data_IF_403305471318
#
_entry.id   IF_403305471318
#
_cell.length_a   1.000
_cell.length_b   1.000
_cell.length_c   1.000
_cell.angle_alpha   90.00
_cell.angle_beta   90.00
_cell.angle_gamma   90.00
#
_symmetry.space_group_name_H-M   'P 1'
#
loop_
_entity.id
_entity.type
_entity.pdbx_description
1 polymer ?
#
# COMPACT_ATOMS: atom_id res chain seq x y z
N UNK A 1 -74.41 8.33 -44.16
CA UNK A 1 -73.45 8.91 -44.74
C UNK A 1 -73.48 10.42 -44.42
N UNK A 2 -71.95 10.48 -43.24
CA UNK A 2 -71.99 12.26 -43.03
C UNK A 2 -71.38 13.04 -44.23
N UNK A 3 -71.85 14.17 -44.48
CA UNK A 3 -71.25 15.11 -45.11
C UNK A 3 -69.96 15.30 -45.51
N UNK A 4 -69.05 14.81 -45.97
CA UNK A 4 -67.63 15.43 -46.23
C UNK A 4 -67.63 16.95 -45.57
N UNK A 5 -66.39 17.28 -45.06
CA UNK A 5 -66.44 18.71 -44.97
C UNK A 5 -66.15 19.40 -46.11
N UNK A 6 -66.22 20.50 -46.68
CA UNK A 6 -66.31 21.00 -47.76
C UNK A 6 -64.57 21.47 -48.02
N UNK A 7 -64.44 21.61 -48.97
CA UNK A 7 -62.52 21.47 -48.89
C UNK A 7 -62.46 22.99 -48.22
N UNK A 8 -63.07 24.13 -48.81
CA UNK A 8 -63.00 25.49 -47.71
C UNK A 8 -63.18 25.48 -46.33
N UNK A 9 -64.04 24.59 -45.97
CA UNK A 9 -63.69 24.59 -44.33
C UNK A 9 -62.00 23.63 -43.92
N UNK A 10 -62.15 22.85 -44.98
CA UNK A 10 -60.91 22.06 -44.31
C UNK A 10 -59.55 23.25 -44.81
N UNK A 11 -59.53 24.13 -45.19
CA UNK A 11 -58.40 25.07 -46.16
C UNK A 11 -58.37 25.86 -44.88
N UNK A 12 -59.97 26.38 -43.96
CA UNK A 12 -59.98 27.41 -43.01
C UNK A 12 -59.40 26.85 -41.74
N UNK A 13 -59.81 25.85 -41.55
CA UNK A 13 -59.41 24.86 -40.16
C UNK A 13 -57.73 24.50 -40.65
N UNK A 14 -57.09 23.85 -41.83
CA UNK A 14 -55.94 24.28 -41.58
C UNK A 14 -55.09 25.27 -41.43
N UNK A 15 -55.33 26.17 -42.15
CA UNK A 15 -54.90 27.90 -42.06
C UNK A 15 -54.63 28.11 -40.81
N UNK A 16 -56.30 27.69 -39.39
CA UNK A 16 -56.19 28.64 -38.48
C UNK A 16 -55.21 27.07 -36.82
N UNK A 17 -54.86 25.81 -37.59
CA UNK A 17 -53.92 25.19 -37.10
C UNK A 17 -52.73 25.40 -37.78
N UNK A 18 -51.91 26.16 -38.32
CA UNK A 18 -51.22 26.36 -38.94
C UNK A 18 -50.38 28.08 -38.00
N UNK A 19 -51.44 28.24 -37.46
CA UNK A 19 -51.12 29.45 -37.01
C UNK A 19 -51.83 29.27 -35.52
N UNK A 20 -52.30 28.41 -34.95
CA UNK A 20 -52.42 27.79 -33.49
C UNK A 20 -51.52 27.13 -32.88
N UNK A 21 -50.21 28.39 -32.24
CA UNK A 21 -49.20 27.69 -31.58
C UNK A 21 -49.07 26.65 -30.63
N UNK A 22 -48.77 25.57 -30.64
CA UNK A 22 -48.64 24.45 -29.62
C UNK A 22 -47.17 24.26 -29.14
N UNK A 23 -46.35 24.78 -29.52
CA UNK A 23 -45.28 24.89 -28.45
C UNK A 23 -44.79 26.37 -27.89
N UNK A 24 -45.11 26.84 -26.22
CA UNK A 24 -45.06 27.67 -26.34
C UNK A 24 -43.79 28.53 -26.05
N UNK A 25 -43.25 28.31 -26.85
CA UNK A 25 -41.83 29.33 -27.14
C UNK A 25 -41.10 30.09 -28.05
N UNK A 26 -41.67 31.38 -28.16
CA UNK A 26 -41.54 32.52 -29.23
C UNK A 26 -40.16 32.45 -29.52
N UNK A 27 -40.20 31.97 -30.82
CA UNK A 27 -38.42 31.71 -31.85
C UNK A 27 -37.40 33.09 -31.65
N UNK A 28 -38.31 34.21 -31.26
CA UNK A 28 -37.21 35.56 -31.04
C UNK A 28 -36.92 35.03 -29.26
N UNK A 29 -37.77 34.61 -28.54
CA UNK A 29 -37.16 34.50 -27.11
C UNK A 29 -36.12 33.10 -27.14
N UNK A 30 -36.78 31.95 -27.70
CA UNK A 30 -36.29 30.59 -28.00
C UNK A 30 -34.28 31.45 -28.92
N UNK A 31 -34.49 32.18 -30.21
CA UNK A 31 -32.86 32.79 -30.12
C UNK A 31 -32.28 33.63 -29.00
N UNK A 32 -32.97 34.74 -28.63
CA UNK A 32 -32.41 34.95 -27.34
C UNK A 32 -32.04 34.24 -26.23
N UNK A 33 -31.95 33.07 -25.93
CA UNK A 33 -32.23 32.28 -24.97
C UNK A 33 -30.62 31.46 -25.51
N UNK A 34 -30.78 30.86 -26.61
CA UNK A 34 -29.04 29.96 -27.18
C UNK A 34 -28.27 31.53 -27.40
N UNK A 35 -28.22 32.85 -27.15
CA UNK A 35 -27.43 33.47 -27.55
C UNK A 35 -26.63 34.04 -26.03
N UNK A 36 -27.39 33.85 -25.44
CA UNK A 36 -26.92 34.04 -23.94
C UNK A 36 -26.45 32.86 -23.41
N UNK A 37 -27.06 31.74 -23.50
CA UNK A 37 -26.01 30.09 -23.62
C UNK A 37 -24.48 30.58 -24.44
N UNK A 38 -24.61 30.87 -25.49
CA UNK A 38 -23.40 30.74 -26.67
C UNK A 38 -22.42 31.93 -25.90
N UNK A 39 -22.85 33.39 -25.29
CA UNK A 39 -22.03 33.58 -24.58
C UNK A 39 -21.14 33.18 -22.86
N UNK A 40 -22.37 32.15 -22.46
CA UNK A 40 -22.19 31.68 -21.46
C UNK A 40 -20.94 30.41 -21.82
N UNK A 41 -21.19 29.78 -22.37
CA UNK A 41 -19.97 28.95 -23.30
C UNK A 41 -18.46 29.37 -23.14
N UNK A 42 -19.04 30.93 -24.33
CA UNK A 42 -17.86 31.97 -24.79
C UNK A 42 -17.02 32.38 -23.01
N UNK A 43 -17.68 32.44 -22.07
CA UNK A 43 -17.05 32.69 -20.80
C UNK A 43 -16.04 31.45 -20.19
N UNK A 44 -17.21 30.52 -20.23
CA UNK A 44 -16.37 29.16 -19.35
C UNK A 44 -15.02 28.58 -20.91
N UNK A 45 -15.02 28.87 -21.30
CA UNK A 45 -13.76 28.38 -22.13
C UNK A 45 -12.89 29.41 -22.10
N UNK A 46 -13.22 30.96 -21.97
CA UNK A 46 -12.00 31.66 -22.01
C UNK A 46 -11.56 31.43 -20.42
N UNK A 47 -12.30 31.15 -19.36
CA UNK A 47 -11.98 30.96 -17.98
C UNK A 47 -11.29 29.05 -17.70
N UNK A 48 -11.32 28.79 -18.57
CA UNK A 48 -10.58 27.06 -18.96
C UNK A 48 -9.62 27.38 -19.79
N UNK A 49 -9.44 28.04 -20.15
CA UNK A 49 -7.72 29.13 -21.22
C UNK A 49 -7.26 29.48 -19.95
N UNK A 50 -7.52 30.41 -19.16
CA UNK A 50 -6.99 31.24 -18.74
C UNK A 50 -6.21 30.33 -17.16
N UNK A 51 -6.73 29.32 -16.86
CA UNK A 51 -6.79 28.03 -15.67
C UNK A 51 -5.71 27.32 -16.12
N UNK A 52 -5.79 26.82 -17.59
CA UNK A 52 -4.70 26.18 -17.77
C UNK A 52 -3.30 26.77 -18.25
N UNK A 53 -3.31 27.79 -18.37
CA UNK A 53 -2.28 29.12 -18.50
C UNK A 53 -1.44 29.08 -17.26
N UNK A 54 -2.36 29.47 -16.31
CA UNK A 54 -1.54 29.32 -14.82
C UNK A 54 -0.99 28.06 -14.32
N UNK A 55 -1.97 26.95 -14.92
CA UNK A 55 -1.02 25.35 -14.46
C UNK A 55 -0.15 25.52 -14.89
N UNK A 56 0.49 26.15 -16.41
CA UNK A 56 1.38 25.88 -17.40
C UNK A 56 2.88 26.35 -16.51
N UNK A 57 2.52 27.57 -15.93
CA UNK A 57 3.10 28.30 -15.38
C UNK A 57 3.73 28.04 -13.81
N UNK A 58 2.88 26.59 -12.92
CA UNK A 58 3.56 25.93 -12.22
C UNK A 58 4.34 25.18 -12.35
N UNK A 59 5.28 25.34 -11.41
CA UNK A 59 6.93 24.79 -11.25
C UNK A 59 6.09 23.33 -11.00
N UNK A 60 7.58 22.25 -11.26
CA UNK A 60 7.72 20.73 -11.08
C UNK A 60 7.26 20.56 -10.09
N UNK A 61 7.45 21.34 -8.83
CA UNK A 61 7.08 21.20 -7.36
C UNK A 61 6.01 21.41 -6.75
N UNK A 62 5.11 21.61 -7.65
CA UNK A 62 3.58 22.17 -7.60
C UNK A 62 2.64 20.98 -7.93
N UNK A 63 3.32 20.21 -7.87
CA UNK A 63 2.21 19.11 -8.73
C UNK A 63 0.44 19.05 -8.15
N UNK A 64 0.11 19.00 -6.96
CA UNK A 64 -0.69 18.65 -6.62
C UNK A 64 -1.50 20.34 -6.93
N UNK A 65 -1.19 21.18 -6.90
CA UNK A 65 -1.80 22.82 -7.59
C UNK A 65 -1.97 22.69 -8.84
N UNK A 66 -1.41 21.87 -10.28
CA UNK A 66 -1.20 21.38 -11.15
C UNK A 66 -2.78 20.90 -11.41
N UNK A 67 -2.52 19.21 -10.81
CA UNK A 67 -3.87 18.70 -11.32
C UNK A 67 -4.84 19.53 -10.55
N UNK A 68 -5.44 20.07 -9.37
CA UNK A 68 -6.29 20.70 -9.44
C UNK A 68 -6.78 21.79 -10.35
N UNK A 69 -5.71 22.53 -11.05
CA UNK A 69 -6.34 23.40 -11.82
C UNK A 69 -6.67 22.50 -13.25
N UNK A 70 -6.26 21.48 -13.62
CA UNK A 70 -6.41 20.67 -14.92
C UNK A 70 -7.95 20.06 -14.56
N UNK A 71 -8.00 19.57 -13.22
CA UNK A 71 -9.43 19.58 -13.07
C UNK A 71 -10.40 19.96 -12.97
N UNK A 72 -10.13 21.59 -12.71
CA UNK A 72 -11.33 22.48 -12.90
C UNK A 72 -11.19 23.06 -14.08
N UNK A 73 -10.13 22.82 -15.44
CA UNK A 73 -10.06 22.99 -16.47
C UNK A 73 -11.13 22.06 -17.53
N UNK A 74 -10.80 20.86 -17.08
CA UNK A 74 -12.01 19.26 -17.84
C UNK A 74 -13.16 20.03 -16.91
N UNK A 75 -13.48 19.76 -15.94
CA UNK A 75 -14.87 20.31 -15.31
C UNK A 75 -15.57 21.29 -16.62
N UNK A 76 -15.25 22.86 -16.81
CA UNK A 76 -15.25 23.97 -17.73
C UNK A 76 -15.88 23.00 -19.52
N UNK A 77 -14.60 22.89 -19.46
CA UNK A 77 -14.90 21.90 -20.83
C UNK A 77 -15.62 20.89 -20.93
N UNK A 78 -16.29 19.92 -20.03
CA UNK A 78 -17.36 19.29 -20.02
C UNK A 78 -18.45 19.87 -19.60
N UNK A 79 -18.64 20.86 -19.46
CA UNK A 79 -19.90 21.71 -18.89
C UNK A 79 -20.28 22.29 -20.24
N UNK A 80 -18.90 23.46 -20.87
CA UNK A 80 -19.23 23.51 -22.17
C UNK A 80 -20.06 22.76 -22.97
N UNK A 81 -19.69 21.70 -23.52
CA UNK A 81 -19.93 20.53 -24.38
C UNK A 81 -21.19 20.41 -23.82
N UNK A 82 -21.72 20.27 -23.01
CA UNK A 82 -22.77 19.71 -22.77
C UNK A 82 -24.07 20.43 -22.53
N UNK A 83 -23.62 22.27 -22.93
CA UNK A 83 -24.28 23.32 -22.50
C UNK A 83 -24.20 23.51 -24.51
N UNK A 84 -23.40 23.16 -25.61
CA UNK A 84 -23.69 23.24 -26.86
C UNK A 84 -24.24 22.02 -27.34
N UNK A 85 -24.30 21.07 -26.96
CA UNK A 85 -25.20 19.83 -27.17
C UNK A 85 -26.99 20.41 -26.67
N UNK A 86 -26.79 21.03 -26.17
CA UNK A 86 -28.17 21.79 -25.78
C UNK A 86 -28.46 22.16 -26.70
N UNK A 87 -27.65 23.70 -27.14
CA UNK A 87 -28.54 24.21 -27.95
C UNK A 87 -28.74 23.52 -29.57
N UNK A 88 -27.44 22.14 -29.54
CA UNK A 88 -27.33 21.92 -31.08
C UNK A 88 -29.09 21.17 -31.24
N UNK A 89 -29.81 20.38 -30.22
CA UNK A 89 -30.98 20.00 -29.76
C UNK A 89 -31.80 20.73 -30.15
N UNK A 90 -31.49 21.85 -28.95
CA UNK A 90 -32.78 22.81 -29.56
C UNK A 90 -32.85 23.52 -31.05
N UNK A 91 -31.80 23.77 -31.37
CA UNK A 91 -31.94 24.24 -32.83
C UNK A 91 -32.66 23.52 -34.06
N UNK A 92 -32.25 21.80 -34.06
CA UNK A 92 -32.79 21.24 -34.72
C UNK A 92 -34.39 20.78 -34.40
N UNK A 93 -35.17 21.32 -33.39
CA UNK A 93 -36.07 21.78 -32.78
C UNK A 93 -36.96 22.74 -33.69
N UNK A 94 -36.31 23.46 -33.80
CA UNK A 94 -36.51 24.65 -34.41
C UNK A 94 -36.50 24.88 -35.79
N UNK A 95 -35.87 24.26 -36.50
CA UNK A 95 -35.88 23.45 -37.36
C UNK A 95 -36.99 22.72 -37.73
N UNK A 96 -37.38 21.49 -37.14
CA UNK A 96 -38.31 20.54 -37.57
C UNK A 96 -39.97 21.20 -36.88
N UNK A 97 -39.68 22.30 -36.16
CA UNK A 97 -41.06 22.82 -36.27
C UNK A 97 -41.71 24.62 -37.28
N UNK A 98 -40.01 24.72 -38.08
CA UNK A 98 -40.02 25.80 -38.91
C UNK A 98 -40.78 24.70 -40.52
N UNK A 99 -39.74 23.45 -40.13
CA UNK A 99 -40.17 22.23 -41.84
C UNK A 99 -41.98 22.15 -41.50
N UNK A 100 -42.39 22.00 -40.58
CA UNK A 100 -44.45 21.24 -40.47
C UNK A 100 -44.88 22.09 -40.91
N UNK A 101 -44.34 23.89 -40.48
CA UNK A 101 -45.33 24.64 -41.32
C UNK A 101 -45.44 24.90 -42.39
N UNK A 102 -43.90 24.48 -43.42
CA UNK A 102 -43.70 24.92 -44.56
C UNK A 102 -44.27 23.72 -45.40
N UNK A 103 -44.76 22.47 -45.01
CA UNK A 103 -45.51 21.64 -45.69
C UNK A 103 -46.65 22.03 -44.97
N UNK A 104 -46.91 22.09 -44.21
CA UNK A 104 -48.82 22.30 -43.91
C UNK A 104 -49.04 23.82 -45.04
N UNK A 105 -48.04 24.76 -45.49
CA UNK A 105 -48.19 26.13 -45.84
C UNK A 105 -48.26 25.67 -47.66
N UNK A 106 -47.22 24.48 -48.09
CA UNK A 106 -47.08 23.95 -49.33
C UNK A 106 -48.44 23.38 -49.62
N UNK A 107 -48.88 22.16 -48.39
CA UNK A 107 -50.36 21.60 -49.14
C UNK A 107 -51.35 22.22 -49.42
N UNK A 108 -51.67 23.33 -48.18
CA UNK A 108 -52.57 24.72 -48.83
C UNK A 108 -52.33 25.38 -49.71
N UNK A 109 -51.11 25.72 -50.28
CA UNK A 109 -51.16 26.17 -51.38
C UNK A 109 -51.21 25.19 -52.92
N UNK A 110 -50.71 24.15 -52.76
CA UNK A 110 -50.86 23.24 -53.93
C UNK A 110 -52.94 23.06 -54.02
N UNK A 111 -53.72 23.05 -52.59
CA UNK A 111 -54.88 23.28 -53.23
C UNK A 111 -55.63 24.24 -53.23
N UNK A 112 -54.91 25.76 -53.05
CA UNK A 112 -55.65 26.71 -53.66
C UNK A 112 -55.64 26.80 -55.13
N UNK A 113 -54.26 26.60 -55.63
CA UNK A 113 -53.59 26.71 -56.68
C UNK A 113 -54.49 25.04 -57.76
N UNK A 114 -54.83 24.21 -57.30
CA UNK A 114 -55.69 23.57 -58.30
C UNK A 114 -56.97 23.93 -57.47
N UNK A 115 -57.40 23.77 -56.83
CA UNK A 115 -58.90 23.80 -56.70
C UNK A 115 -59.99 25.54 -56.19
N UNK A 116 -58.58 26.22 -56.47
CA UNK A 116 -59.09 27.87 -56.57
C UNK A 116 -59.46 27.88 -54.21
N UNK A 117 -59.86 29.51 -54.46
CA UNK A 117 -60.50 29.80 -52.95
C UNK A 117 -61.78 29.99 -52.66
N UNK A 118 -62.39 29.48 -52.13
CA UNK A 118 -63.91 30.14 -52.12
C UNK A 118 -64.13 31.23 -51.09
N UNK A 119 -64.41 31.86 -52.13
CA UNK A 119 -64.94 33.71 -51.84
C UNK A 119 -66.12 33.69 -50.31
N UNK A 120 -66.48 34.90 -50.06
CA UNK A 120 -67.26 35.12 -48.72
C UNK A 120 -68.66 34.70 -49.43
N UNK A 121 -68.91 34.68 -50.63
CA UNK A 121 -70.30 34.21 -51.21
C UNK A 121 -70.72 32.67 -51.45
N UNK A 122 -69.37 31.81 -51.37
CA UNK A 122 -69.57 30.81 -51.36
C UNK A 122 -68.82 30.38 -53.02
N UNK A 123 -68.82 31.17 -53.58
CA UNK A 123 -68.05 31.07 -55.10
C UNK A 123 -66.24 30.57 -55.35
N UNK A 124 -66.19 29.79 -55.99
CA UNK A 124 -64.67 29.00 -56.04
C UNK A 124 -64.07 30.31 -57.02
N UNK A 125 -63.03 30.98 -56.50
CA UNK A 125 -62.40 31.77 -57.57
C UNK A 125 -60.82 31.38 -57.25
N UNK A 126 -60.41 31.18 -59.48
CA UNK A 126 -58.91 30.35 -59.12
C UNK A 126 -57.99 31.85 -59.35
N UNK A 127 -56.96 31.16 -58.60
CA UNK A 127 -56.03 32.15 -58.50
C UNK A 127 -55.05 32.48 -59.65
N UNK A 128 -55.21 33.35 -60.41
CA UNK A 128 -55.11 34.67 -61.83
C UNK A 128 -53.59 35.43 -61.74
N UNK A 129 -52.99 35.47 -62.95
CA UNK A 129 -52.30 36.45 -62.94
C UNK A 129 -50.99 36.74 -61.74
N UNK A 130 -50.77 37.99 -60.95
CA UNK A 130 -49.87 38.23 -60.35
C UNK A 130 -50.20 37.26 -58.71
N UNK A 131 -51.56 37.06 -58.42
CA UNK A 131 -51.83 36.36 -57.20
C UNK A 131 -51.37 34.80 -57.64
N UNK A 132 -51.57 34.37 -58.63
CA UNK A 132 -50.83 32.81 -58.90
C UNK A 132 -49.33 32.90 -59.25
N UNK A 133 -48.43 34.06 -59.39
CA UNK A 133 -47.63 34.45 -59.63
C UNK A 133 -46.76 34.02 -57.63
N UNK A 134 -47.45 34.41 -57.14
CA UNK A 134 -46.53 35.09 -55.87
C UNK A 134 -47.09 33.76 -55.17
N UNK A 135 -48.36 32.73 -55.46
CA UNK A 135 -48.44 31.75 -55.04
C UNK A 135 -47.37 30.72 -55.38
N UNK A 136 -47.29 30.43 -57.06
CA UNK A 136 -46.41 29.62 -57.01
C UNK A 136 -44.88 29.54 -56.46
N UNK A 137 -44.18 31.15 -56.52
CA UNK A 137 -43.34 31.14 -55.99
C UNK A 137 -43.49 31.21 -54.20
N UNK A 138 -44.15 31.09 -53.49
CA UNK A 138 -44.73 30.65 -51.97
C UNK A 138 -44.72 29.25 -52.20
N UNK A 139 -45.17 28.34 -52.66
CA UNK A 139 -44.84 26.92 -53.46
C UNK A 139 -43.59 26.52 -53.14
N UNK A 140 -42.73 27.12 -54.57
CA UNK A 140 -41.37 26.28 -54.45
C UNK A 140 -40.47 26.74 -53.29
N UNK A 141 -40.81 27.79 -52.70
CA UNK A 141 -39.96 28.35 -51.44
C UNK A 141 -40.24 27.06 -50.39
N UNK A 142 -41.80 26.63 -50.08
CA UNK A 142 -42.25 25.75 -49.17
C UNK A 142 -41.41 24.43 -49.53
N UNK A 143 -41.37 24.03 -51.16
CA UNK A 143 -41.13 22.50 -51.91
C UNK A 143 -39.46 22.44 -51.37
N UNK A 144 -38.68 23.73 -51.21
CA UNK A 144 -37.67 23.63 -51.20
C UNK A 144 -37.51 23.51 -49.59
N UNK A 145 -37.87 24.06 -48.67
CA UNK A 145 -37.78 23.26 -47.39
C UNK A 145 -38.36 21.77 -47.40
N UNK A 146 -39.04 20.92 -48.00
CA UNK A 146 -39.25 19.56 -47.98
C UNK A 146 -38.29 18.88 -48.05
N UNK A 147 -37.24 19.06 -49.38
CA UNK A 147 -35.54 18.57 -49.60
C UNK A 147 -35.06 18.24 -47.90
N UNK A 148 -34.82 19.24 -47.04
CA UNK A 148 -34.14 19.49 -45.56
C UNK A 148 -34.94 18.53 -44.81
N UNK A 149 -36.18 17.63 -45.19
CA UNK A 149 -36.60 16.66 -44.29
C UNK A 149 -36.08 15.56 -43.69
N UNK A 150 -35.35 14.61 -45.26
CA UNK A 150 -34.44 13.96 -45.38
C UNK A 150 -32.96 14.03 -43.98
N UNK A 151 -32.13 15.54 -44.13
CA UNK A 151 -31.15 16.08 -43.88
C UNK A 151 -31.86 16.12 -42.34
N UNK A 152 -32.93 15.95 -41.43
CA UNK A 152 -33.56 16.13 -40.40
C UNK A 152 -33.35 14.97 -40.09
N UNK A 153 -34.03 14.18 -40.72
CA UNK A 153 -34.25 12.48 -40.26
C UNK A 153 -32.94 12.03 -39.98
N UNK A 154 -32.07 12.24 -40.94
CA UNK A 154 -30.70 11.74 -40.93
C UNK A 154 -29.75 12.08 -39.50
N UNK A 155 -30.12 13.65 -39.30
CA UNK A 155 -29.42 14.50 -38.22
C UNK A 155 -30.11 13.69 -36.48
N UNK A 156 -31.48 13.22 -36.69
CA UNK A 156 -32.15 12.62 -35.75
C UNK A 156 -31.86 11.22 -35.23
N UNK A 157 -31.87 10.65 -36.54
CA UNK A 157 -30.81 9.17 -36.50
C UNK A 157 -29.91 8.92 -35.25
N UNK A 158 -28.67 9.95 -35.59
CA UNK A 158 -27.54 10.34 -35.70
C UNK A 158 -27.46 11.12 -34.10
N UNK A 159 -28.54 11.60 -33.44
CA UNK A 159 -28.60 12.32 -32.28
C UNK A 159 -28.99 11.18 -31.56
N UNK A 160 -29.70 10.00 -32.08
CA UNK A 160 -30.53 9.26 -30.63
C UNK A 160 -29.33 7.69 -31.04
N UNK A 161 -28.30 8.11 -31.97
CA UNK A 161 -26.78 6.53 -31.70
C UNK A 161 -26.11 7.73 -31.12
N UNK A 162 -26.29 8.58 -31.05
CA UNK A 162 -24.98 9.61 -30.01
C UNK A 162 -25.43 9.29 -28.87
N UNK A 163 -26.53 9.76 -28.10
CA UNK A 163 -27.56 9.19 -26.93
C UNK A 163 -27.10 8.32 -26.45
N UNK A 164 -27.10 6.94 -27.00
CA UNK A 164 -27.07 5.66 -26.79
C UNK A 164 -25.23 5.35 -26.24
N UNK A 165 -24.20 5.79 -27.42
CA UNK A 165 -23.39 5.36 -27.41
C UNK A 165 -22.96 6.76 -25.83
N UNK A 166 -23.31 7.41 -25.26
CA UNK A 166 -22.96 8.67 -24.34
C UNK A 166 -23.01 7.97 -23.37
N UNK A 167 -24.72 7.31 -23.28
CA UNK A 167 -25.39 5.93 -22.27
C UNK A 167 -24.40 5.12 -21.88
N UNK A 168 -23.86 4.24 -23.10
CA UNK A 168 -22.70 2.94 -22.90
C UNK A 168 -21.21 4.07 -22.40
N UNK A 169 -21.16 4.36 -22.90
CA UNK A 169 -19.61 5.03 -22.11
C UNK A 169 -19.58 5.55 -20.46
N UNK A 170 -20.70 6.09 -20.50
CA UNK A 170 -21.32 6.32 -19.02
C UNK A 170 -21.11 5.07 -17.95
N UNK A 171 -21.67 3.65 -18.63
CA UNK A 171 -22.27 3.10 -17.65
C UNK A 171 -20.77 2.36 -17.76
N UNK A 172 -19.98 2.15 -19.06
CA UNK A 172 -18.27 1.81 -19.00
C UNK A 172 -17.60 2.96 -17.66
N UNK A 173 -17.26 3.91 -17.80
CA UNK A 173 -16.93 4.64 -16.88
C UNK A 173 -17.40 4.10 -15.39
N UNK A 174 -18.70 4.49 -15.26
CA UNK A 174 -18.96 3.63 -13.66
C UNK A 174 -18.21 2.65 -13.28
N UNK A 175 -17.94 1.54 -14.37
CA UNK A 175 -17.69 0.35 -14.09
C UNK A 175 -16.29 0.33 -13.81
N UNK A 176 -15.13 1.31 -14.30
CA UNK A 176 -14.05 1.18 -14.49
C UNK A 176 -13.66 1.95 -12.56
N UNK A 177 -14.84 3.29 -12.65
CA UNK A 177 -14.21 3.99 -11.16
C UNK A 177 -14.68 2.51 -10.46
N UNK A 178 -15.36 1.74 -10.09
CA UNK A 178 -15.52 1.05 -9.66
C UNK A 178 -14.24 -0.27 -8.96
N UNK A 179 -14.03 -0.42 -10.53
CA UNK A 179 -12.57 -1.39 -10.80
C UNK A 179 -11.14 -0.97 -9.77
N UNK A 180 -11.30 0.58 -10.48
CA UNK A 180 -10.29 1.80 -9.64
C UNK A 180 -10.75 1.77 -7.97
N UNK A 181 -11.16 1.46 -7.52
CA UNK A 181 -11.46 2.20 -6.12
C UNK A 181 -10.96 0.47 -5.33
N UNK A 182 -12.13 -0.54 -6.05
CA UNK A 182 -11.26 -2.23 -5.51
C UNK A 182 -9.65 -1.91 -5.56
N UNK A 183 -8.88 -1.99 -6.77
CA UNK A 183 -7.55 -2.25 -6.83
C UNK A 183 -7.34 -0.96 -6.00
N UNK A 184 -7.53 0.10 -5.27
CA UNK A 184 -6.99 1.25 -4.39
C UNK A 184 -6.87 0.34 -3.44
N UNK A 185 -8.18 -0.13 -2.77
CA UNK A 185 -8.60 -0.98 -1.55
C UNK A 185 -7.33 -2.05 -1.23
N UNK A 186 -7.19 -2.98 -2.25
CA UNK A 186 -6.15 -4.13 -2.66
C UNK A 186 -4.79 -3.49 -2.37
N UNK A 187 -4.28 -2.88 -2.99
CA UNK A 187 -2.96 -1.56 -2.75
C UNK A 187 -3.20 -1.46 -1.76
N UNK A 188 -3.31 -0.88 -0.45
CA UNK A 188 -3.52 -0.69 0.85
C UNK A 188 -3.64 -1.51 1.30
N UNK A 189 -4.19 -2.83 1.25
CA UNK A 189 -4.28 -3.75 1.96
C UNK A 189 -2.55 -4.65 2.13
N UNK A 190 -2.29 -4.87 0.47
CA UNK A 190 -0.87 -5.31 0.58
C UNK A 190 0.17 -4.79 0.98
N UNK A 191 -0.05 -3.29 0.67
CA UNK A 191 0.95 -2.07 1.62
C UNK A 191 0.86 -2.86 3.31
N UNK A 192 -0.03 -2.27 4.02
CA UNK A 192 -0.17 -3.03 5.24
C UNK A 192 0.87 -4.41 5.56
N UNK A 193 0.35 -5.14 4.76
CA UNK A 193 0.67 -6.63 4.54
C UNK A 193 2.61 -6.80 4.89
N UNK A 194 2.79 -5.32 3.80
CA UNK A 194 4.21 -5.67 3.69
C UNK A 194 5.28 -4.77 4.72
N UNK A 195 4.32 -3.75 5.14
CA UNK A 195 4.64 -3.42 6.64
C UNK A 195 4.89 -4.34 7.63
N UNK A 196 4.08 -4.41 7.81
CA UNK A 196 4.03 -6.02 9.29
C UNK A 196 4.98 -7.05 8.77
N UNK A 197 5.35 -7.50 7.81
CA UNK A 197 6.42 -8.44 7.40
C UNK A 197 7.60 -7.45 7.60
N UNK A 198 7.91 -6.10 7.22
CA UNK A 198 9.59 -6.14 7.90
C UNK A 198 9.47 -4.93 8.99
N UNK A 199 8.41 -5.60 9.77
CA UNK A 199 8.39 -4.95 11.17
C UNK A 199 8.82 -6.39 11.91
N UNK A 200 8.41 -7.57 11.48
CA UNK A 200 9.06 -9.01 11.63
C UNK A 200 10.11 -9.13 11.52
N UNK A 201 10.38 -8.69 9.94
CA UNK A 201 11.72 -9.43 9.82
C UNK A 201 12.70 -8.36 10.72
N UNK A 202 12.67 -7.07 10.80
CA UNK A 202 13.62 -6.14 12.26
C UNK A 202 13.00 -6.74 13.04
N UNK A 203 12.40 -7.41 13.79
CA UNK A 203 12.26 -7.97 15.17
C UNK A 203 13.09 -9.46 14.98
N UNK A 204 12.98 -9.95 14.14
CA UNK A 204 14.19 -11.26 14.21
C UNK A 204 15.25 -11.40 13.88
N UNK A 205 16.02 -10.29 13.23
CA UNK A 205 17.27 -9.54 13.25
C UNK A 205 17.83 -9.18 14.42
N UNK A 206 16.82 -8.56 15.09
CA UNK A 206 17.40 -7.81 16.35
C UNK A 206 17.74 -9.43 17.49
N UNK A 207 16.62 -10.62 17.13
CA UNK A 207 16.50 -11.56 18.44
C UNK A 207 17.54 -12.51 17.99
N UNK A 208 18.16 -12.70 16.48
CA UNK A 208 19.09 -12.99 16.26
C UNK A 208 20.69 -12.76 16.78
N UNK A 209 20.53 -11.01 16.77
CA UNK A 209 22.04 -10.73 17.44
C UNK A 209 21.79 -10.56 19.02
N UNK A 210 20.52 -10.55 19.70
CA UNK A 210 20.40 -11.37 21.07
C UNK A 210 21.13 -12.40 21.29
N UNK A 211 20.95 -13.63 20.58
CA UNK A 211 20.90 -14.87 20.67
C UNK A 211 22.27 -15.19 20.00
N UNK A 212 23.37 -14.02 19.28
CA UNK A 212 24.95 -14.42 18.70
C UNK A 212 25.77 -13.70 20.09
N UNK A 213 25.17 -12.90 20.92
CA UNK A 213 25.76 -12.48 21.73
C UNK A 213 25.75 -12.95 23.16
N UNK A 214 24.45 -14.20 23.51
CA UNK A 214 24.30 -14.52 24.35
C UNK A 214 25.37 -15.85 23.78
N UNK A 215 25.32 -16.26 22.90
CA UNK A 215 25.90 -17.43 22.72
C UNK A 215 27.68 -17.30 22.92
N UNK A 216 28.08 -16.01 22.47
CA UNK A 216 29.32 -15.49 22.61
C UNK A 216 30.19 -15.19 24.16
N UNK A 217 28.63 -14.98 25.11
CA UNK A 217 29.27 -14.95 26.61
C UNK A 217 29.37 -16.04 27.09
N UNK A 218 28.45 -17.17 26.07
CA UNK A 218 28.31 -18.63 27.00
C UNK A 218 29.51 -19.41 26.72
N UNK A 219 30.21 -18.99 25.26
CA UNK A 219 32.18 -19.35 24.83
C UNK A 219 32.49 -18.96 25.73
N UNK A 220 32.31 -17.65 25.93
CA UNK A 220 34.06 -17.32 27.10
C UNK A 220 33.55 -18.08 28.57
N UNK A 221 32.53 -17.86 28.69
CA UNK A 221 31.99 -18.69 30.02
C UNK A 221 32.87 -20.29 30.25
N UNK A 222 32.80 -20.71 29.37
CA UNK A 222 33.02 -21.86 28.95
C UNK A 222 34.48 -22.10 29.14
N UNK A 223 34.95 -21.23 27.82
CA UNK A 223 36.62 -21.52 27.92
C UNK A 223 37.25 -21.27 28.94
N UNK A 224 37.14 -20.08 29.86
CA UNK A 224 37.29 -19.73 31.87
C UNK A 224 36.97 -21.06 32.39
N UNK A 225 36.19 -21.92 32.25
CA UNK A 225 35.83 -22.91 33.23
C UNK A 225 36.87 -24.10 33.00
N UNK A 226 37.20 -23.92 31.50
CA UNK A 226 38.30 -25.37 31.28
C UNK A 226 39.87 -24.82 31.54
N UNK A 227 39.97 -23.59 31.36
CA UNK A 227 41.04 -22.92 31.78
C UNK A 227 41.35 -23.44 33.46
N UNK A 228 40.29 -23.03 33.87
CA UNK A 228 40.26 -23.46 35.57
C UNK A 228 40.46 -24.88 35.97
N UNK A 229 39.93 -25.86 34.76
CA UNK A 229 39.61 -27.29 35.37
C UNK A 229 41.36 -27.76 34.72
N UNK A 230 41.63 -27.52 33.94
CA UNK A 230 43.11 -27.07 33.78
C UNK A 230 44.15 -26.78 34.80
N UNK A 231 43.82 -25.79 35.34
CA UNK A 231 44.43 -25.77 36.46
C UNK A 231 44.54 -26.45 37.68
N UNK A 232 43.30 -26.50 37.91
CA UNK A 232 43.23 -28.00 39.12
C UNK A 232 43.78 -28.52 39.06
N UNK A 233 43.31 -29.55 37.81
CA UNK A 233 44.37 -30.54 37.21
C UNK A 233 45.85 -30.50 37.68
N UNK A 234 46.12 -29.80 37.00
CA UNK A 234 47.93 -29.16 37.11
C UNK A 234 48.25 -29.44 38.52
N UNK A 235 47.63 -28.61 39.78
CA UNK A 235 47.96 -28.62 40.90
C UNK A 235 47.58 -29.97 41.56
N UNK A 236 46.23 -30.62 41.10
CA UNK A 236 46.30 -32.24 41.96
C UNK A 236 47.15 -33.59 41.21
N UNK A 237 47.87 -32.50 40.28
CA UNK A 237 49.23 -33.61 39.76
C UNK A 237 50.29 -33.57 41.02
N UNK A 238 50.50 -31.91 41.12
CA UNK A 238 51.66 -31.93 42.10
C UNK A 238 51.38 -32.37 43.48
N UNK A 239 50.52 -32.30 44.16
CA UNK A 239 50.14 -32.39 45.32
C UNK A 239 50.04 -34.22 45.60
N UNK A 240 49.98 -35.07 44.37
CA UNK A 240 50.36 -36.28 44.39
C UNK A 240 51.62 -36.85 44.48
N UNK A 241 52.84 -35.48 43.31
CA UNK A 241 53.87 -35.62 43.65
C UNK A 241 54.67 -35.84 45.45
N UNK A 242 53.87 -34.36 45.33
CA UNK A 242 54.52 -34.25 47.00
C UNK A 242 53.85 -35.60 47.66
N UNK A 243 53.07 -35.73 47.87
CA UNK A 243 52.32 -36.75 48.54
C UNK A 243 53.00 -37.89 48.45
N UNK A 244 53.83 -38.51 47.19
CA UNK A 244 54.49 -39.72 47.20
C UNK A 244 55.76 -39.23 47.37
N UNK A 245 56.54 -38.05 47.54
CA UNK A 245 57.66 -37.57 48.75
C UNK A 245 57.93 -37.42 49.78
N UNK A 246 56.68 -37.42 50.32
CA UNK A 246 56.65 -37.51 51.55
C UNK A 246 56.82 -38.86 52.56
N UNK A 247 55.64 -40.15 51.25
CA UNK A 247 55.17 -41.43 51.54
C UNK A 247 56.85 -41.69 51.27
N UNK A 248 57.30 -41.32 50.19
CA UNK A 248 59.17 -42.11 50.70
C UNK A 248 59.61 -41.39 51.71
N UNK A 249 59.80 -40.14 52.42
CA UNK A 249 60.70 -39.77 53.24
C UNK A 249 59.88 -40.31 54.59
N UNK A 250 58.66 -40.81 54.91
CA UNK A 250 57.98 -41.63 55.54
C UNK A 250 58.99 -43.28 55.43
N UNK A 251 58.97 -43.79 54.57
CA UNK A 251 59.33 -44.94 54.37
C UNK A 251 60.54 -45.11 54.70
N UNK A 252 61.77 -44.19 54.26
CA UNK A 252 62.99 -44.04 54.38
C UNK A 252 63.43 -44.10 56.13
N UNK A 253 62.76 -42.98 56.63
CA UNK A 253 62.80 -42.73 58.51
C UNK A 253 61.97 -44.08 59.16
N UNK A 254 61.02 -45.04 58.39
CA UNK A 254 60.80 -45.98 59.25
C UNK A 254 61.48 -47.08 59.08
N UNK A 255 62.18 -47.48 57.93
CA UNK A 255 63.53 -47.77 57.92
C UNK A 255 64.65 -47.87 58.39
N UNK A 256 65.38 -46.59 59.15
CA UNK A 256 66.51 -46.16 59.91
C UNK A 256 65.62 -46.62 61.48
N UNK A 257 64.38 -46.11 61.76
CA UNK A 257 64.05 -46.79 63.10
C UNK A 257 64.45 -48.10 63.08
N UNK A 258 63.72 -48.68 62.11
CA UNK A 258 63.98 -50.34 62.43
C UNK A 258 65.30 -51.19 62.43
N UNK A 259 66.36 -49.69 61.76
CA UNK A 259 67.98 -50.01 61.99
C UNK A 259 68.78 -49.95 63.27
N UNK A 260 68.14 -48.85 64.03
CA UNK A 260 68.38 -48.27 64.80
C UNK A 260 67.64 -49.08 65.76
N UNK A 261 66.68 -49.61 66.03
CA UNK A 261 65.92 -50.63 66.74
C UNK A 261 67.03 -51.80 66.62
N UNK A 262 67.36 -52.67 66.14
CA UNK A 262 67.91 -53.43 65.65
C UNK A 262 69.49 -53.31 66.12
N UNK A 263 70.10 -52.08 65.98
CA UNK A 263 71.13 -51.67 66.67
C UNK A 263 71.04 -51.65 68.31
N UNK A 264 70.17 -51.51 68.55
CA UNK A 264 69.70 -50.81 70.53
C UNK A 264 69.82 -52.33 70.84
N UNK A 265 68.64 -53.27 70.22
CA UNK A 265 68.54 -54.80 70.88
C UNK A 265 70.25 -55.29 70.71
N UNK A 266 70.92 -55.08 69.78
CA UNK A 266 72.16 -56.03 69.80
C UNK A 266 73.13 -55.41 70.88
N UNK A 267 73.19 -53.80 71.13
CA UNK A 267 74.31 -53.21 72.18
C UNK A 267 73.38 -54.21 73.23
N UNK A 268 71.97 -53.87 73.62
CA UNK A 268 71.31 -54.25 75.04
C UNK A 268 71.72 -55.95 75.54
N UNK A 269 71.71 -56.64 73.84
CA UNK A 269 71.94 -57.63 74.65
C UNK A 269 73.81 -58.32 75.11
N UNK A 270 74.38 -57.40 74.14
CA UNK A 270 76.08 -57.72 74.74
C UNK A 270 76.16 -56.97 76.01
N UNK A 271 75.29 -55.53 76.21
CA UNK A 271 75.52 -54.98 77.53
C UNK A 271 74.82 -55.80 78.73
N UNK A 272 73.74 -56.96 78.09
CA UNK A 272 72.99 -58.11 78.78
C UNK A 272 74.36 -59.50 79.30
N UNK A 273 75.21 -59.18 78.24
CA UNK A 273 76.57 -60.32 78.22
C UNK A 273 77.74 -59.68 79.46
N UNK A 274 77.91 -58.37 79.06
CA UNK A 274 79.19 -57.91 79.87
C UNK A 274 78.25 -58.10 80.99
N UNK A 275 76.94 -57.49 81.61
CA UNK A 275 76.75 -57.90 83.03
C UNK A 275 76.23 -59.39 83.26
N UNK A 276 76.26 -60.30 82.84
CA UNK A 276 76.04 -61.71 83.26
C UNK A 276 78.14 -62.05 83.18
N UNK A 277 79.10 -61.83 82.33
CA UNK A 277 80.02 -62.09 82.18
C UNK A 277 80.58 -61.13 83.98
N UNK A 278 80.11 -60.35 83.84
CA UNK A 278 81.04 -59.05 85.42
C UNK A 278 80.39 -59.63 86.29
N UNK A 279 79.17 -60.74 86.86
CA UNK A 279 78.68 -60.67 87.55
C UNK A 279 79.09 -61.87 88.27
N UNK A 280 80.78 -62.65 87.76
CA UNK A 280 81.38 -62.82 88.84
C UNK A 280 82.76 -61.99 89.58
N UNK A 281 83.24 -60.85 89.02
CA UNK A 281 83.47 -60.27 89.58
C UNK A 281 83.06 -58.52 89.75
N UNK A 282 82.50 -58.49 91.05
CA UNK A 282 81.76 -57.32 91.99
C UNK A 282 83.39 -56.12 92.76
N UNK A 283 83.71 -55.06 92.46
CA UNK A 283 82.83 -53.90 92.47
C UNK A 283 83.27 -52.83 91.23
N UNK A 284 83.32 -53.12 90.22
CA UNK A 284 84.04 -52.20 88.92
C UNK A 284 82.59 -51.18 88.15
N UNK A 285 81.95 -52.48 88.57
CA UNK A 285 80.98 -52.59 87.31
C UNK A 285 79.81 -51.55 87.55
N UNK A 286 79.52 -50.91 88.86
CA UNK A 286 78.44 -49.64 88.59
C UNK A 286 78.82 -48.61 87.98
N UNK A 287 79.91 -48.21 88.04
CA UNK A 287 80.21 -46.96 87.54
C UNK A 287 80.42 -47.11 85.77
N UNK A 288 80.61 -48.37 85.18
CA UNK A 288 80.07 -48.20 83.48
C UNK A 288 78.40 -48.20 83.47
N UNK A 289 77.97 -48.56 84.16
CA UNK A 289 76.75 -48.74 83.61
C UNK A 289 76.00 -47.66 84.43
N UNK A 290 76.47 -46.69 84.83
CA UNK A 290 76.07 -45.43 85.46
C UNK A 290 76.50 -44.56 84.08
N UNK A 291 77.79 -44.28 83.63
CA UNK A 291 78.05 -43.84 82.34
C UNK A 291 77.25 -44.61 80.82
N UNK A 292 76.84 -45.39 80.76
CA UNK A 292 75.59 -45.94 79.20
C UNK A 292 74.81 -45.20 79.99
N UNK A 293 74.00 -45.20 80.82
CA UNK A 293 72.94 -44.94 80.92
C UNK A 293 72.65 -43.19 81.01
N UNK A 294 73.87 -42.63 81.32
CA UNK A 294 74.15 -41.13 81.04
C UNK A 294 74.04 -40.60 79.66
N UNK A 295 74.99 -41.85 78.43
CA UNK A 295 75.21 -41.37 77.18
C UNK A 295 74.02 -41.42 76.34
N UNK A 296 72.98 -42.66 76.84
CA UNK A 296 71.69 -43.33 76.18
C UNK A 296 70.85 -42.10 76.71
N UNK A 297 71.17 -41.34 77.72
CA UNK A 297 70.05 -40.36 78.20
C UNK A 297 70.56 -38.95 77.32
N UNK A 298 71.67 -38.55 76.78
CA UNK A 298 72.30 -37.87 76.16
C UNK A 298 71.93 -37.51 74.94
N UNK A 299 71.61 -38.88 73.68
CA UNK A 299 70.94 -39.59 72.86
C UNK A 299 70.22 -38.97 72.59
N UNK A 300 69.06 -39.89 72.86
CA UNK A 300 67.76 -39.16 73.67
C UNK A 300 67.21 -37.63 73.64
N UNK A 301 68.46 -36.85 74.30
CA UNK A 301 68.02 -35.54 74.25
C UNK A 301 68.35 -35.18 72.57
N UNK A 302 69.45 -35.40 72.10
CA UNK A 302 69.50 -34.53 71.24
C UNK A 302 68.63 -35.33 69.59
N UNK A 303 68.38 -36.46 69.77
CA UNK A 303 66.79 -36.63 68.97
C UNK A 303 65.74 -36.20 69.32
N UNK A 304 65.53 -35.82 70.55
CA UNK A 304 64.26 -34.54 70.62
C UNK A 304 64.62 -33.56 70.15
N UNK A 305 65.90 -32.78 70.67
CA UNK A 305 66.17 -31.37 70.00
C UNK A 305 65.72 -31.38 67.72
N UNK A 306 66.17 -32.62 67.70
CA UNK A 306 66.15 -32.43 65.91
C UNK A 306 64.62 -32.70 65.39
N UNK A 307 64.17 -33.23 66.09
CA UNK A 307 62.63 -33.78 65.61
C UNK A 307 61.67 -32.77 65.88
N UNK A 308 61.99 -31.45 67.01
CA UNK A 308 61.46 -29.95 66.94
C UNK A 308 60.13 -30.54 67.77
N UNK A 309 60.26 -31.47 68.91
CA UNK A 309 59.21 -31.17 70.12
C UNK A 309 60.10 -30.79 71.36
#
# INVERSE_FOLDING_TARGET
MLPSKTSAETIRIGAKDIFRYDDNSDPEEFLAQALLKVNDIKTKLQDATDKNEEASELGVFRINAKVNKCIEVDKLQNEAIFDIATIQQHVIRLVKSRYDRSYKISDILKKMISDGIKNTNGEIVVLNGKAAEIAKFALETAESCERSEEAINFIENRLDEKDTLDAKQSQQIQENIKDIEQLEKEKQRIQKQLDEKQALDKEQSRNIEQLKEEKREIQKQLDKKHALDKEQSKSIEQLKEEKQKIQEQLDNKRNKIAELEKSINALSSQTGQIASSASNKLPIVFSTIALIASLASLALSVIKFQLGV
#
